data_IF_614808096179
#
_entry.id   IF_614808096179
#
_cell.length_a   1.000
_cell.length_b   1.000
_cell.length_c   1.000
_cell.angle_alpha   90.00
_cell.angle_beta   90.00
_cell.angle_gamma   90.00
#
_symmetry.space_group_name_H-M   'P 1'
#
loop_
_entity.id
_entity.type
_entity.pdbx_description
1 polymer ?
#
# COMPACT_ATOMS: atom_id res chain seq x y z
N UNK A 1 16.15 6.71 15.24
CA UNK A 1 15.69 5.73 16.38
C UNK A 1 14.44 6.40 16.76
N UNK A 2 12.97 5.48 16.62
CA UNK A 2 11.98 6.09 16.96
C UNK A 2 11.26 5.13 17.95
N UNK A 3 10.39 5.77 19.21
CA UNK A 3 10.15 4.93 20.06
C UNK A 3 8.76 6.33 20.71
N UNK A 4 7.84 5.56 21.20
CA UNK A 4 6.73 5.99 22.01
C UNK A 4 6.90 5.61 23.05
N UNK A 5 6.49 6.75 24.42
CA UNK A 5 6.98 6.45 26.11
C UNK A 5 5.11 7.52 26.52
N UNK A 6 4.18 6.73 27.26
CA UNK A 6 2.96 7.45 27.68
C UNK A 6 2.08 8.26 26.87
N UNK A 7 2.11 7.65 25.61
CA UNK A 7 1.73 8.87 24.23
C UNK A 7 2.16 9.85 23.54
N UNK A 8 3.47 10.13 24.62
CA UNK A 8 4.72 11.07 23.19
C UNK A 8 5.62 9.95 22.15
N UNK A 9 5.76 10.90 21.40
CA UNK A 9 6.78 10.32 20.43
C UNK A 9 8.03 10.95 20.70
N UNK A 10 9.57 10.01 20.79
CA UNK A 10 10.57 10.41 20.70
C UNK A 10 11.67 9.70 19.24
N UNK A 11 12.76 10.50 19.49
CA UNK A 11 13.54 10.52 18.74
C UNK A 11 14.93 10.58 19.27
N UNK A 12 16.04 9.20 18.75
CA UNK A 12 16.75 9.40 19.54
C UNK A 12 18.20 8.72 18.05
N UNK A 13 18.95 9.54 17.66
CA UNK A 13 20.36 8.95 17.03
C UNK A 13 21.67 8.35 17.50
N UNK A 14 21.21 7.05 17.66
CA UNK A 14 22.19 5.88 17.62
C UNK A 14 22.92 5.41 16.90
N UNK A 15 23.97 5.16 17.31
CA UNK A 15 25.05 4.39 16.04
C UNK A 15 23.56 2.50 16.56
N UNK A 16 24.94 2.02 15.25
CA UNK A 16 24.20 0.68 15.36
C UNK A 16 23.92 -0.12 16.13
N UNK A 17 25.19 -0.53 16.96
CA UNK A 17 25.51 -0.79 17.99
C UNK A 17 24.27 -0.04 19.09
N UNK A 18 24.41 0.96 19.39
CA UNK A 18 23.51 1.54 20.92
C UNK A 18 21.64 1.23 20.34
N UNK A 19 21.72 1.05 18.85
CA UNK A 19 20.04 0.81 18.60
C UNK A 19 19.95 -0.75 18.75
N UNK A 20 20.77 -1.58 18.62
CA UNK A 20 20.88 -3.20 19.10
C UNK A 20 20.76 -3.25 21.05
N UNK A 21 21.54 -2.11 21.32
CA UNK A 21 21.52 -2.53 23.08
C UNK A 21 20.09 -2.01 23.24
N UNK A 22 19.41 -1.00 22.84
CA UNK A 22 18.54 -0.45 23.10
C UNK A 22 17.50 -1.28 22.80
N UNK A 23 17.46 -1.67 21.74
CA UNK A 23 16.27 -2.83 21.32
C UNK A 23 16.27 -4.04 22.24
N UNK A 24 16.98 -4.59 22.40
CA UNK A 24 17.90 -5.50 23.57
C UNK A 24 17.20 -5.20 24.85
N UNK A 25 16.91 -3.92 25.59
CA UNK A 25 16.31 -3.34 26.94
C UNK A 25 14.62 -3.57 26.44
N UNK A 26 14.60 -3.05 25.83
CA UNK A 26 12.48 -3.40 25.10
C UNK A 26 12.39 -4.21 24.65
N UNK A 27 13.02 -5.30 24.94
CA UNK A 27 12.57 -6.51 24.14
C UNK A 27 11.82 -7.67 25.12
N UNK A 28 11.81 -7.68 26.63
CA UNK A 28 10.76 -8.32 27.53
C UNK A 28 9.54 -7.73 27.47
N UNK A 29 9.59 -6.10 27.48
CA UNK A 29 8.44 -5.62 27.66
C UNK A 29 7.39 -5.08 26.25
N UNK A 30 8.32 -5.15 24.83
CA UNK A 30 7.56 -5.72 23.39
C UNK A 30 6.97 -7.39 23.21
N UNK A 31 7.63 -8.10 24.09
CA UNK A 31 7.31 -9.67 24.08
C UNK A 31 5.81 -9.70 24.95
N UNK A 32 5.51 -8.95 25.81
CA UNK A 32 4.73 -8.83 27.10
C UNK A 32 3.74 -8.09 26.32
N UNK A 33 4.37 -7.17 25.67
CA UNK A 33 3.05 -5.94 24.85
C UNK A 33 2.07 -6.59 23.59
N UNK A 34 0.90 -5.72 23.73
CA UNK A 34 0.36 -5.58 22.54
C UNK A 34 0.84 -4.72 21.65
N UNK A 35 0.95 -4.92 20.20
CA UNK A 35 0.65 -3.41 19.31
C UNK A 35 -0.50 -3.17 19.44
N UNK A 36 -1.04 -1.94 19.59
CA UNK A 36 -1.72 -0.70 19.94
C UNK A 36 -1.72 0.05 18.61
N UNK A 37 -0.89 0.11 17.91
CA UNK A 37 -0.76 0.54 16.64
C UNK A 37 -1.80 0.29 15.53
N UNK A 38 -2.78 0.94 15.38
CA UNK A 38 -3.61 0.71 14.28
C UNK A 38 -2.50 0.49 12.89
N UNK A 39 -1.90 0.44 12.35
CA UNK A 39 -0.75 0.42 10.72
C UNK A 39 -1.53 -0.92 10.50
N UNK A 40 -2.82 -0.07 9.92
CA UNK A 40 -3.24 -0.50 8.16
C UNK A 40 -2.10 -0.31 7.79
N UNK A 41 -1.27 -1.02 7.25
CA UNK A 41 -0.09 -1.34 5.91
C UNK A 41 1.27 -1.51 7.07
N UNK A 42 1.63 -3.37 7.80
CA UNK A 42 2.50 -3.76 7.58
C UNK A 42 2.63 -5.15 8.33
N UNK A 43 1.69 -5.92 7.77
CA UNK A 43 1.13 -7.24 8.28
C UNK A 43 0.88 -8.44 6.80
N UNK A 44 1.07 -7.26 5.41
CA UNK A 44 1.30 -7.39 4.02
C UNK A 44 1.87 -7.88 3.56
N UNK A 45 3.22 -8.05 3.87
CA UNK A 45 4.10 -8.68 2.90
C UNK A 45 3.61 -10.04 2.42
N UNK A 46 2.49 -9.82 1.57
CA UNK A 46 1.86 -11.13 0.66
C UNK A 46 2.59 -10.50 -0.19
N UNK A 47 3.90 -11.10 -0.55
CA UNK A 47 4.33 -11.46 -2.07
C UNK A 47 3.68 -10.30 -3.17
N UNK A 48 4.62 -9.81 -3.79
CA UNK A 48 4.32 -8.70 -4.77
C UNK A 48 4.27 -10.74 -6.17
N UNK A 49 2.81 -10.50 -6.06
CA UNK A 49 2.31 -11.78 -7.02
C UNK A 49 2.53 -10.49 -8.23
N UNK A 50 3.15 -11.26 -9.47
CA UNK A 50 3.25 -11.28 -10.89
C UNK A 50 2.05 -10.11 -11.44
N UNK A 51 2.65 -9.16 -12.05
CA UNK A 51 2.02 -8.55 -13.70
C UNK A 51 0.47 -9.41 -13.58
N UNK A 52 -0.44 -8.44 -12.62
CA UNK A 52 -1.64 -8.88 -12.79
C UNK A 52 -2.12 -7.98 -14.17
N UNK A 53 -1.88 -8.42 -16.02
CA UNK A 53 -2.03 -7.56 -17.14
C UNK A 53 -2.19 -6.39 -16.94
N UNK A 54 -1.61 -5.51 -16.99
CA UNK A 54 -1.52 -3.84 -17.15
C UNK A 54 -2.59 -3.82 -18.37
N UNK A 55 -3.91 -3.95 -17.79
CA UNK A 55 -5.18 -3.86 -18.72
C UNK A 55 -4.62 -2.66 -19.72
N UNK A 56 -4.98 -3.01 -21.13
CA UNK A 56 -4.42 -2.09 -21.85
C UNK A 56 -5.82 -0.84 -22.40
N UNK A 57 -5.81 -0.39 -21.33
CA UNK A 57 -6.35 0.87 -20.90
C UNK A 57 -6.44 1.59 -22.48
N UNK A 58 -5.37 1.76 -23.23
CA UNK A 58 -5.41 2.45 -24.68
C UNK A 58 -6.78 1.46 -25.76
N UNK A 59 -6.90 0.11 -25.61
CA UNK A 59 -7.11 -0.85 -26.35
C UNK A 59 -8.96 -0.44 -25.62
N UNK A 60 -9.33 -0.33 -25.00
CA UNK A 60 -10.31 -0.40 -24.34
C UNK A 60 -11.17 1.16 -24.56
N UNK A 61 -9.76 2.41 -24.22
CA UNK A 61 -10.62 3.82 -24.34
C UNK A 61 -10.93 3.79 -26.24
N UNK A 62 -10.17 2.72 -27.10
CA UNK A 62 -10.20 2.73 -28.72
C UNK A 62 -11.88 2.68 -28.31
N UNK A 63 -12.21 0.99 -27.78
CA UNK A 63 -13.53 0.38 -28.28
C UNK A 63 -14.58 1.34 -27.40
N UNK A 64 -14.36 2.02 -26.46
CA UNK A 64 -14.97 2.89 -25.62
C UNK A 64 -15.05 3.92 -26.25
N UNK A 65 -14.64 4.46 -27.57
CA UNK A 65 -14.97 6.06 -28.15
C UNK A 65 -15.88 5.06 -29.44
N UNK A 66 -15.09 4.36 -29.59
CA UNK A 66 -16.22 3.63 -30.90
C UNK A 66 -17.48 3.72 -30.88
N UNK A 67 -17.82 3.07 -28.99
CA UNK A 67 -18.82 2.65 -29.35
C UNK A 67 -20.18 3.97 -28.00
N UNK A 68 -19.53 5.02 -28.31
CA UNK A 68 -20.21 6.28 -27.97
C UNK A 68 -19.59 6.66 -26.98
N UNK A 69 -18.68 6.32 -25.32
CA UNK A 69 -18.62 6.38 -23.85
C UNK A 69 -17.42 7.39 -24.45
N UNK A 70 -18.15 8.58 -23.17
CA UNK A 70 -17.03 9.53 -22.88
C UNK A 70 -15.73 9.29 -22.27
N UNK A 71 -14.86 9.14 -22.75
CA UNK A 71 -13.37 8.78 -21.60
C UNK A 71 -12.04 9.41 -22.06
N UNK A 72 -11.34 10.40 -21.18
CA UNK A 72 -10.43 10.81 -20.53
C UNK A 72 -9.37 10.67 -21.70
N UNK A 73 -9.07 11.21 -22.23
CA UNK A 73 -7.66 11.32 -23.13
C UNK A 73 -6.43 10.86 -21.73
N UNK A 74 -6.42 11.50 -20.75
CA UNK A 74 -5.41 10.94 -19.82
C UNK A 74 -6.01 10.32 -18.93
N UNK A 75 -5.68 9.06 -17.79
CA UNK A 75 -5.81 8.81 -16.62
C UNK A 75 -6.52 7.82 -16.83
N UNK A 76 -7.34 7.90 -15.57
CA UNK A 76 -7.95 6.31 -15.50
C UNK A 76 -9.82 6.27 -15.98
N UNK A 77 -9.83 5.05 -16.97
CA UNK A 77 -11.15 5.36 -17.40
C UNK A 77 -12.42 4.96 -16.24
N UNK A 78 -13.01 5.65 -16.85
CA UNK A 78 -14.73 5.36 -15.96
C UNK A 78 -14.79 3.90 -15.74
N UNK A 79 -15.69 3.64 -14.28
CA UNK A 79 -15.91 2.11 -14.33
C UNK A 79 -17.26 1.61 -15.26
N UNK A 80 -17.97 3.00 -15.64
CA UNK A 80 -18.95 2.39 -16.51
C UNK A 80 -18.20 1.63 -17.71
N UNK A 81 -17.19 1.86 -18.04
CA UNK A 81 -16.55 1.77 -19.68
C UNK A 81 -15.97 0.43 -19.39
N UNK A 82 -15.23 -0.11 -18.23
CA UNK A 82 -15.09 -0.81 -18.18
C UNK A 82 -15.20 -2.62 -18.31
N UNK A 83 -16.52 -1.57 -17.38
CA UNK A 83 -17.89 -3.04 -16.84
C UNK A 83 -18.32 -3.41 -18.82
N UNK A 84 -18.46 -2.33 -18.99
CA UNK A 84 -19.39 -2.50 -20.64
C UNK A 84 -18.12 -2.78 -21.59
N UNK A 85 -16.89 -2.67 -21.63
CA UNK A 85 -16.04 -3.76 -22.50
C UNK A 85 -15.60 -4.83 -21.54
N UNK A 86 -15.21 -5.20 -20.36
CA UNK A 86 -15.92 -6.69 -19.97
C UNK A 86 -17.10 -7.40 -20.10
N UNK A 87 -18.14 -6.50 -20.50
CA UNK A 87 -19.55 -7.43 -20.81
C UNK A 87 -19.30 -7.64 -22.21
N UNK A 88 -18.81 -6.95 -23.32
CA UNK A 88 -18.46 -7.34 -24.53
C UNK A 88 -17.22 -8.23 -24.75
N UNK A 89 -16.26 -8.21 -24.45
CA UNK A 89 -15.29 -9.61 -24.60
C UNK A 89 -15.91 -10.44 -23.69
#
# INVERSE_FOLDING_TARGET
MNFSLDGRAYELDLSDANAAAFRDILAPYVSAGRSTSTSSASAGARKRKSAGAQRDYTAIRAWAAANGFTVSERGRVPAQVLDAYDAAH
#
